data_IF_799567663857
#
_entry.id   IF_799567663857
#
_cell.length_a   1.000
_cell.length_b   1.000
_cell.length_c   1.000
_cell.angle_alpha   90.00
_cell.angle_beta   90.00
_cell.angle_gamma   90.00
#
_symmetry.space_group_name_H-M   'P 1'
#
loop_
_entity.id
_entity.type
_entity.pdbx_description
1 polymer ?
#
# COMPACT_ATOMS: atom_id res chain seq x y z
N UNK A 1 27.09 -0.95 22.30
CA UNK A 1 26.87 -0.80 20.79
C UNK A 1 26.32 -1.95 20.35
N UNK A 2 26.75 -3.40 21.27
CA UNK A 2 26.11 -4.74 20.72
C UNK A 2 24.44 -4.40 20.57
N UNK A 3 23.75 -3.54 21.16
CA UNK A 3 22.13 -3.85 21.36
C UNK A 3 21.60 -2.62 20.24
N UNK A 4 22.35 -1.98 19.62
CA UNK A 4 22.09 -0.91 18.71
C UNK A 4 21.58 -1.57 17.35
N UNK A 5 22.73 -2.52 16.98
CA UNK A 5 22.37 -3.08 15.82
C UNK A 5 21.25 -3.84 15.48
N UNK A 6 20.66 -4.78 15.97
CA UNK A 6 19.88 -5.43 16.09
C UNK A 6 18.02 -4.10 15.55
N UNK A 7 18.30 -3.38 17.03
CA UNK A 7 17.59 -2.43 16.32
C UNK A 7 17.26 -1.44 15.03
N UNK A 8 18.17 -1.04 14.42
CA UNK A 8 18.46 -0.69 12.89
C UNK A 8 18.09 -1.42 12.55
N UNK A 9 18.51 -2.86 12.17
CA UNK A 9 17.98 -3.63 10.93
C UNK A 9 16.59 -3.83 11.25
N UNK A 10 15.74 -4.01 12.62
CA UNK A 10 14.01 -4.25 12.37
C UNK A 10 13.82 -3.20 11.53
N UNK A 11 14.14 -1.45 12.30
CA UNK A 11 14.02 -0.26 11.94
C UNK A 11 13.98 -0.69 10.03
N UNK A 12 15.33 -0.98 9.34
CA UNK A 12 15.29 -0.91 8.37
C UNK A 12 14.29 -1.78 7.46
N UNK A 13 14.00 -2.62 8.05
CA UNK A 13 13.16 -4.21 7.71
C UNK A 13 11.92 -3.45 7.66
N UNK A 14 11.19 -2.93 8.55
CA UNK A 14 9.95 -1.87 8.63
C UNK A 14 9.83 -1.56 7.81
N UNK A 15 10.92 -0.53 7.69
CA UNK A 15 10.60 0.38 5.90
C UNK A 15 10.60 0.06 4.90
N UNK A 16 11.10 -0.81 4.96
CA UNK A 16 10.97 -2.13 3.67
C UNK A 16 9.95 -2.43 3.36
N UNK A 17 9.52 -3.02 3.77
CA UNK A 17 7.88 -3.57 3.82
C UNK A 17 7.08 -2.69 4.06
N UNK A 18 6.76 -1.74 4.92
CA UNK A 18 5.94 -0.18 4.62
C UNK A 18 6.07 0.08 2.92
N UNK A 19 7.30 0.29 2.64
CA UNK A 19 7.56 1.00 1.02
C UNK A 19 7.22 0.03 0.37
N UNK A 20 7.18 -1.41 0.41
CA UNK A 20 6.79 -2.65 -0.79
C UNK A 20 4.94 -2.24 -0.28
N UNK A 21 4.45 -2.64 0.74
CA UNK A 21 3.02 -2.65 1.10
C UNK A 21 2.51 -1.31 0.10
N UNK A 22 3.04 -0.30 0.10
CA UNK A 22 2.65 1.04 0.15
C UNK A 22 2.73 1.02 -1.84
N UNK A 23 3.55 0.65 -2.24
CA UNK A 23 3.82 0.57 -4.00
C UNK A 23 2.95 -0.63 -4.02
N UNK A 24 2.34 -1.96 -3.91
CA UNK A 24 1.83 -2.79 -3.99
C UNK A 24 0.39 -2.16 -4.12
N UNK A 25 -0.37 -1.21 -2.97
CA UNK A 25 -1.51 -0.85 -2.94
C UNK A 25 -2.00 0.41 -3.85
N UNK A 26 -0.69 1.19 -4.08
CA UNK A 26 -1.13 1.94 -5.06
C UNK A 26 -1.19 1.76 -6.48
N UNK A 27 -0.14 0.63 -6.92
CA UNK A 27 -0.64 0.03 -7.53
C UNK A 27 -1.63 -0.71 -8.51
N UNK A 28 -1.89 -1.62 -7.41
CA UNK A 28 -3.45 -2.29 -7.31
C UNK A 28 -4.15 -1.16 -7.37
N UNK A 29 -4.75 0.25 -6.85
CA UNK A 29 -5.65 1.03 -6.47
C UNK A 29 -6.10 1.73 -8.58
N UNK A 30 -4.40 2.27 -8.55
CA UNK A 30 -4.37 2.93 -10.05
C UNK A 30 -4.60 1.63 -10.98
N UNK A 31 -4.82 0.13 -11.25
CA UNK A 31 -5.00 -0.49 -12.25
C UNK A 31 -6.38 -0.98 -12.12
N UNK A 32 -6.82 -0.83 -10.74
CA UNK A 32 -8.63 -1.75 -10.66
C UNK A 32 -9.27 -0.16 -10.99
N UNK A 33 -8.80 0.97 -10.99
CA UNK A 33 -9.92 2.29 -11.28
C UNK A 33 -9.18 2.50 -12.95
N UNK A 34 -8.29 2.48 -13.68
CA UNK A 34 -8.26 2.36 -14.52
C UNK A 34 -8.98 1.24 -15.75
N UNK A 35 -8.55 -0.18 -15.10
CA UNK A 35 -9.49 -0.73 -15.49
C UNK A 35 -11.40 -1.10 -15.09
N UNK A 36 -11.56 -0.62 -14.16
CA UNK A 36 -12.80 -0.34 -14.17
C UNK A 36 -13.31 0.75 -15.17
N UNK A 37 -12.70 1.77 -15.39
CA UNK A 37 -13.16 2.80 -16.32
C UNK A 37 -13.59 2.43 -17.50
N UNK A 38 -12.58 1.08 -18.11
CA UNK A 38 -12.69 0.75 -19.55
C UNK A 38 -13.86 -0.50 -19.63
N UNK A 39 -14.29 -1.04 -18.26
CA UNK A 39 -14.98 -2.62 -18.66
C UNK A 39 -16.19 -2.29 -17.57
N UNK A 40 -16.23 -1.41 -16.72
CA UNK A 40 -17.55 -1.15 -16.06
C UNK A 40 -17.74 -2.46 -14.81
N UNK A 41 -16.76 -2.74 -14.73
CA UNK A 41 -17.17 -4.54 -14.31
C UNK A 41 -15.91 -4.94 -13.39
N UNK A 42 -16.06 -5.13 -11.84
CA UNK A 42 -15.08 -5.57 -11.09
C UNK A 42 -14.30 -6.49 -10.99
N UNK A 43 -15.00 -7.68 -11.54
CA UNK A 43 -14.22 -9.12 -11.96
C UNK A 43 -13.15 -9.07 -13.09
N UNK A 44 -13.64 -7.99 -14.09
CA UNK A 44 -12.87 -7.94 -15.32
C UNK A 44 -12.09 -6.85 -14.51
N UNK A 45 -11.76 -6.02 -13.43
CA UNK A 45 -10.75 -5.33 -13.41
C UNK A 45 -10.14 -5.90 -12.49
N UNK A 46 -10.33 -6.60 -11.90
CA UNK A 46 -9.34 -7.60 -10.77
C UNK A 46 -8.70 -8.72 -11.57
N UNK A 47 -8.99 -9.19 -12.86
CA UNK A 47 -8.44 -9.80 -13.54
C UNK A 47 -7.26 -9.09 -14.21
N UNK A 48 -7.80 -8.32 -14.69
CA UNK A 48 -6.88 -6.83 -15.75
C UNK A 48 -5.73 -7.16 -14.65
N UNK A 49 -5.75 -6.38 -13.33
CA UNK A 49 -4.96 -5.98 -12.32
C UNK A 49 -4.30 -6.68 -11.60
N UNK A 50 -4.75 -8.31 -11.59
CA UNK A 50 -3.83 -9.43 -11.38
C UNK A 50 -2.77 -9.75 -12.02
N UNK A 51 -3.19 -9.43 -13.56
CA UNK A 51 -1.59 -9.69 -14.81
C UNK A 51 -0.85 -8.39 -14.48
N UNK A 52 -0.95 -7.23 -13.23
CA UNK A 52 -0.04 -6.47 -14.05
C UNK A 52 1.11 -6.96 -12.54
N UNK A 53 1.05 -7.67 -11.42
CA UNK A 53 1.45 -8.36 -10.38
C UNK A 53 2.20 -9.54 -10.97
N UNK A 54 3.90 -9.42 -11.26
CA UNK A 54 4.38 -10.76 -11.53
C UNK A 54 4.28 -12.14 -10.28
N UNK A 55 4.09 -11.75 -9.27
CA UNK A 55 3.62 -12.77 -8.13
C UNK A 55 3.83 -11.79 -6.30
N UNK A 56 3.77 -12.73 -5.36
CA UNK A 56 3.68 -11.89 -4.15
C UNK A 56 2.48 -12.02 -3.53
N UNK A 57 1.63 -11.43 -2.09
CA UNK A 57 0.71 -11.50 -1.67
C UNK A 57 -0.83 -10.93 -2.15
N UNK A 58 0.28 -9.31 -3.35
CA UNK A 58 -1.28 -8.83 -3.34
C UNK A 58 -1.66 -9.55 -4.83
N UNK A 59 -1.00 -10.04 -5.72
CA UNK A 59 -1.77 -10.92 -6.81
C UNK A 59 -2.02 -12.57 -6.11
N UNK A 60 -2.07 -12.68 -4.92
CA UNK A 60 -2.25 -13.86 -3.94
C UNK A 60 -3.84 -13.48 -3.76
N UNK A 61 -4.11 -12.40 -3.24
CA UNK A 61 -5.13 -12.21 -2.52
C UNK A 61 -6.00 -11.35 -3.62
N UNK A 62 -5.84 -11.10 -4.97
CA UNK A 62 -6.28 -10.88 -5.81
C UNK A 62 -6.88 -12.05 -6.64
N UNK A 63 -6.23 -12.68 -6.55
CA UNK A 63 -6.11 -14.26 -7.06
C UNK A 63 -7.43 -15.32 -6.43
N UNK A 64 -7.51 -15.11 -4.56
CA UNK A 64 -8.55 -15.39 -4.29
C UNK A 64 -9.65 -14.64 -3.85
N UNK A 65 -9.73 -13.46 -4.10
CA UNK A 65 -10.79 -12.75 -4.10
C UNK A 65 -11.84 -13.26 -5.80
N UNK A 66 -11.07 -13.22 -7.09
CA UNK A 66 -11.45 -13.51 -8.52
C UNK A 66 -11.85 -15.24 -8.19
N UNK A 67 -11.21 -16.12 -7.16
CA UNK A 67 -11.77 -17.57 -7.15
C UNK A 67 -13.18 -17.31 -6.62
N UNK A 68 -12.92 -16.75 -5.46
CA UNK A 68 -14.79 -16.72 -4.91
C UNK A 68 -15.46 -16.02 -5.24
N UNK A 69 -15.44 -14.70 -6.49
CA UNK A 69 -16.28 -13.91 -6.79
C UNK A 69 -16.80 -15.18 -7.89
N UNK A 70 -15.90 -15.73 -8.63
CA UNK A 70 -16.53 -16.63 -10.06
C UNK A 70 -17.21 -17.82 -9.20
N UNK A 71 -16.89 -18.37 -7.59
CA UNK A 71 -17.60 -19.66 -7.20
C UNK A 71 -19.12 -19.23 -7.01
N UNK A 72 -19.30 -17.98 -6.99
CA UNK A 72 -20.71 -17.52 -6.93
C UNK A 72 -21.50 -17.55 -5.70
N UNK A 73 -21.06 -18.44 -4.47
CA UNK A 73 -21.63 -18.05 -3.76
C UNK A 73 -21.53 -17.10 -2.09
N UNK A 74 -22.68 -16.26 -2.20
CA UNK A 74 -22.21 -15.13 -1.13
C UNK A 74 -22.56 -15.85 0.43
N UNK A 75 -21.41 -15.72 1.09
CA UNK A 75 -21.89 -16.18 2.52
C UNK A 75 -23.03 -15.26 3.75
N UNK A 76 -22.96 -13.51 3.39
CA UNK A 76 -23.84 -12.76 3.62
C UNK A 76 -24.59 -12.10 3.06
N UNK A 77 -25.65 -11.13 3.80
CA UNK A 77 -26.57 -10.14 3.02
C UNK A 77 -25.37 -9.02 2.23
N UNK A 78 -24.21 -9.15 2.34
CA UNK A 78 -23.38 -7.82 1.91
C UNK A 78 -23.08 -7.96 0.52
N UNK A 79 -23.31 -9.29 0.01
CA UNK A 79 -23.47 -9.28 -1.52
C UNK A 79 -21.82 -10.20 -1.86
N UNK A 80 -21.73 -10.71 -2.96
CA UNK A 80 -20.79 -11.42 -3.74
C UNK A 80 -19.27 -10.73 -3.85
N UNK A 81 -19.67 -9.65 -4.59
CA UNK A 81 -18.38 -8.85 -4.84
C UNK A 81 -17.87 -8.22 -3.89
N UNK A 82 -18.38 -7.79 -2.60
CA UNK A 82 -18.18 -7.17 -1.64
C UNK A 82 -17.10 -7.97 -0.38
N UNK A 83 -18.04 -9.14 -0.53
CA UNK A 83 -17.19 -10.63 0.19
C UNK A 83 -15.94 -10.87 -0.35
N UNK A 84 -16.04 -10.51 -2.13
CA UNK A 84 -14.39 -11.20 -2.71
C UNK A 84 -13.75 -10.17 -2.47
N UNK A 85 -13.81 -8.77 -2.04
CA UNK A 85 -13.23 -7.57 -2.12
C UNK A 85 -12.34 -7.56 -0.54
N UNK A 86 -13.54 -8.01 0.21
CA UNK A 86 -12.86 -7.73 1.70
C UNK A 86 -11.66 -9.18 2.16
N UNK A 87 -11.15 -9.79 1.04
CA UNK A 87 -10.15 -10.84 0.90
C UNK A 87 -9.13 -9.91 0.88
N UNK A 88 -8.99 -8.94 0.00
CA UNK A 88 -7.91 -7.66 -0.19
C UNK A 88 -7.93 -6.75 0.95
N UNK A 89 -8.83 -6.22 1.17
CA UNK A 89 -9.00 -5.63 2.19
C UNK A 89 -8.63 -6.10 3.49
N UNK A 90 -8.57 -6.96 4.07
CA UNK A 90 -8.54 -7.75 5.01
C UNK A 90 -7.11 -7.69 5.29
N UNK A 91 -6.39 -8.31 4.23
CA UNK A 91 -4.79 -8.22 3.96
C UNK A 91 -3.70 -7.02 4.36
N UNK A 92 -4.37 -6.07 3.90
CA UNK A 92 -4.19 -4.15 3.62
C UNK A 92 -4.28 -3.60 4.58
N UNK A 93 -5.38 -4.04 5.10
CA UNK A 93 -6.03 -2.91 6.06
C UNK A 93 -6.12 -1.51 5.22
N UNK A 94 -6.22 -0.89 4.52
CA UNK A 94 -6.02 0.87 3.93
C UNK A 94 -7.16 1.61 3.76
N UNK A 95 -7.70 2.03 4.43
CA UNK A 95 -9.13 3.19 4.01
C UNK A 95 -9.10 3.47 2.85
N UNK A 96 -8.00 3.58 1.97
CA UNK A 96 -7.76 4.37 0.47
C UNK A 96 -8.69 3.13 -0.38
N UNK A 97 -8.15 1.71 -0.41
CA UNK A 97 -8.88 0.92 -0.67
C UNK A 97 -10.38 0.46 -0.42
N UNK A 98 -10.59 0.74 0.57
CA UNK A 98 -12.48 0.45 1.10
C UNK A 98 -12.94 2.09 0.42
N UNK A 99 -12.48 2.72 0.26
CA UNK A 99 -13.48 3.78 -0.49
C UNK A 99 -13.48 3.85 -1.94
N UNK A 100 -12.24 3.12 -2.31
CA UNK A 100 -12.49 2.96 -3.64
C UNK A 100 -13.59 1.62 -4.39
N UNK A 101 -13.14 0.86 -3.49
CA UNK A 101 -13.79 -0.30 -3.34
C UNK A 101 -15.56 -0.57 -3.13
N UNK A 102 -16.53 0.61 -2.39
CA UNK A 102 -17.57 0.97 -2.66
C UNK A 102 -17.81 1.50 -3.22
N UNK A 103 -17.11 2.46 -4.04
CA UNK A 103 -17.18 3.47 -5.24
C UNK A 103 -17.06 2.74 -6.36
N UNK A 104 -16.77 2.00 -6.62
CA UNK A 104 -17.01 0.36 -7.86
C UNK A 104 -18.16 -0.49 -7.65
N UNK A 105 -17.88 -0.91 -6.46
CA UNK A 105 -19.59 -1.57 -6.19
C UNK A 105 -21.01 -0.85 -6.41
N UNK A 106 -20.78 0.51 -5.93
CA UNK A 106 -21.64 1.39 -6.39
C UNK A 106 -22.39 1.71 -7.63
N UNK A 107 -21.03 2.25 -7.86
CA UNK A 107 -20.87 2.23 -9.53
C UNK A 107 -21.57 0.95 -10.55
N UNK A 108 -21.26 -0.33 -10.13
CA UNK A 108 -22.15 -1.57 -10.67
C UNK A 108 -23.18 -1.56 -10.58
N UNK A 109 -23.37 -1.55 -9.18
CA UNK A 109 -25.36 -1.79 -8.88
C UNK A 109 -25.92 -0.89 -9.56
N UNK A 110 -25.46 0.41 -9.31
CA UNK A 110 -26.91 1.72 -9.22
C UNK A 110 -26.40 2.45 -10.76
N UNK A 111 -25.46 2.18 -11.14
CA UNK A 111 -25.21 3.08 -12.51
C UNK A 111 -24.60 4.37 -12.33
N UNK A 112 -25.09 4.93 -12.96
CA UNK A 112 -24.64 7.10 -12.77
C UNK A 112 -23.39 7.47 -13.45
N UNK A 113 -22.95 8.76 -12.98
CA UNK A 113 -22.17 9.14 -13.94
C UNK A 113 -20.53 8.56 -13.28
N UNK A 114 -20.16 6.92 -13.55
CA UNK A 114 -19.42 6.40 -13.62
C UNK A 114 -17.64 7.11 -13.76
N UNK A 115 -18.15 7.21 -14.45
CA UNK A 115 -16.76 8.61 -15.48
C UNK A 115 -16.52 9.43 -14.70
N UNK A 116 -17.36 10.50 -13.87
CA UNK A 116 -16.88 11.71 -13.55
C UNK A 116 -16.39 10.61 -11.88
N UNK A 117 -16.96 9.90 -11.37
CA UNK A 117 -16.87 9.74 -10.30
C UNK A 117 -15.49 8.72 -9.87
N UNK A 118 -15.32 7.82 -10.88
CA UNK A 118 -13.43 7.39 -11.31
C UNK A 118 -12.83 8.82 -11.60
N UNK A 119 -12.90 9.78 -12.51
CA UNK A 119 -11.76 11.12 -12.51
C UNK A 119 -11.67 11.36 -11.09
N UNK A 120 -12.61 11.77 -10.49
CA UNK A 120 -12.64 11.91 -9.09
C UNK A 120 -11.77 11.39 -7.80
N UNK A 121 -11.73 9.79 -8.29
CA UNK A 121 -11.28 8.83 -7.28
C UNK A 121 -9.73 8.81 -7.80
N UNK A 122 -9.79 8.62 -8.81
CA UNK A 122 -8.15 8.82 -9.95
C UNK A 122 -6.97 10.52 -9.07
N UNK A 123 -7.81 11.51 -8.93
CA UNK A 123 -7.05 12.69 -8.81
C UNK A 123 -7.35 12.30 -7.01
N UNK A 124 -7.78 12.15 -6.35
CA UNK A 124 -7.62 11.55 -5.04
C UNK A 124 -6.82 10.86 -4.46
N UNK A 125 -6.59 9.61 -5.39
CA UNK A 125 -5.67 8.62 -5.52
C UNK A 125 -3.93 9.23 -5.57
N UNK A 126 -3.87 9.89 -6.71
CA UNK A 126 -2.95 10.76 -6.97
C UNK A 126 -2.30 11.65 -5.86
N UNK A 127 -3.31 13.17 -5.41
CA UNK A 127 -2.92 13.54 -4.11
C UNK A 127 -2.48 12.66 -3.10
N UNK A 128 -3.21 11.41 -2.75
CA UNK A 128 -3.05 10.37 -1.66
C UNK A 128 -1.60 9.44 -1.83
N UNK A 129 -1.14 9.65 -3.20
CA UNK A 129 0.39 9.24 -3.50
C UNK A 129 1.67 10.59 -3.08
N UNK A 130 1.04 11.28 -3.43
CA UNK A 130 2.12 12.42 -3.65
C UNK A 130 2.39 12.78 -1.26
N UNK A 131 1.36 12.79 -1.11
CA UNK A 131 1.21 12.99 0.58
C UNK A 131 1.98 11.90 0.89
N UNK A 132 1.84 10.37 1.00
CA UNK A 132 2.43 9.46 1.40
C UNK A 132 3.87 9.43 0.92
N UNK A 133 4.39 10.13 -0.41
CA UNK A 133 5.76 9.82 -0.79
C UNK A 133 6.50 11.27 -0.08
N UNK A 134 5.93 12.27 0.18
CA UNK A 134 6.31 13.78 0.96
C UNK A 134 6.41 12.87 2.28
N UNK A 135 6.11 12.04 2.93
CA UNK A 135 5.92 12.03 4.65
C UNK A 135 7.01 10.30 4.54
N UNK A 136 7.23 9.78 3.46
CA UNK A 136 8.09 9.02 3.59
C UNK A 136 9.60 9.55 3.39
N UNK A 137 9.80 10.70 2.41
CA UNK A 137 10.90 11.35 2.31
C UNK A 137 10.69 12.42 3.68
N UNK A 138 10.20 12.50 4.04
CA UNK A 138 10.46 13.85 5.63
C UNK A 138 11.23 12.58 6.63
N UNK A 139 10.60 11.57 6.26
CA UNK A 139 11.20 10.56 7.94
C UNK A 139 12.72 9.65 7.41
N UNK A 140 13.04 9.76 5.98
CA UNK A 140 14.05 9.55 5.38
C UNK A 140 15.47 10.52 5.64
N UNK A 141 14.91 11.60 5.68
CA UNK A 141 15.58 12.77 5.81
C UNK A 141 16.13 12.61 7.29
N UNK A 142 15.21 12.70 8.55
CA UNK A 142 15.19 13.01 10.04
C UNK A 142 16.08 11.86 9.67
N UNK A 143 15.52 10.42 9.60
CA UNK A 143 16.89 9.16 10.07
C UNK A 143 18.17 9.54 9.82
N UNK A 144 18.22 9.98 8.50
CA UNK A 144 19.74 9.67 8.18
C UNK A 144 20.54 11.35 8.94
N UNK A 145 19.82 12.51 9.64
CA UNK A 145 20.21 13.11 10.08
C UNK A 145 20.55 12.58 11.27
N UNK A 146 19.70 12.06 11.86
CA UNK A 146 20.22 11.26 13.39
C UNK A 146 20.80 10.25 13.65
N UNK A 147 21.35 9.24 12.68
CA UNK A 147 21.95 8.33 12.03
C UNK A 147 23.92 8.75 12.19
N UNK A 148 23.77 10.43 11.05
CA UNK A 148 25.07 11.01 11.06
C UNK A 148 24.82 11.25 12.36
N UNK A 149 24.21 12.10 13.20
CA UNK A 149 24.78 12.94 14.78
C UNK A 149 25.29 11.88 15.45
N UNK A 150 24.39 10.35 15.70
CA UNK A 150 25.22 9.50 16.76
C UNK A 150 26.57 9.25 16.23
N UNK A 151 26.74 8.91 15.02
CA UNK A 151 27.99 8.56 14.27
C UNK A 151 29.22 9.26 14.89
N UNK A 152 28.78 11.05 14.33
CA UNK A 152 29.66 12.13 14.75
C UNK A 152 29.38 11.93 16.51
N UNK A 153 28.71 11.61 17.06
CA UNK A 153 28.76 11.54 18.76
C UNK A 153 29.81 10.53 19.02
N UNK A 154 29.75 9.47 18.24
CA UNK A 154 30.43 8.37 18.90
C UNK A 154 32.05 8.72 18.32
N UNK A 155 32.11 9.53 17.25
CA UNK A 155 33.72 10.11 16.78
C UNK A 155 34.21 10.90 17.97
N UNK A 156 33.38 12.01 18.03
CA UNK A 156 33.92 12.97 19.17
C UNK A 156 34.67 12.48 20.28
N UNK A 157 33.35 11.06 20.70
CA UNK A 157 33.96 10.70 22.39
C UNK A 157 35.02 9.67 22.50
N UNK A 158 35.43 8.88 21.29
CA UNK A 158 36.68 8.34 20.58
C UNK A 158 37.95 9.04 20.54
N UNK A 159 37.77 10.35 20.14
CA UNK A 159 38.93 10.89 19.82
C UNK A 159 39.46 11.71 21.28
N UNK A 160 38.18 12.01 22.66
CA UNK A 160 38.25 12.79 23.50
C UNK A 160 39.26 11.58 24.24
N UNK A 161 38.48 10.24 24.49
CA UNK A 161 39.21 9.06 25.10
C UNK A 161 40.78 9.24 24.81
N UNK A 162 40.98 8.86 23.35
CA UNK A 162 42.58 8.87 22.75
C UNK A 162 43.47 10.28 23.13
N UNK A 163 42.99 11.43 23.74
CA UNK A 163 43.46 12.69 23.87
C UNK A 163 43.96 12.62 25.63
N UNK A 164 42.68 11.70 26.26
CA UNK A 164 42.71 11.74 27.64
C UNK A 164 43.91 10.42 28.40
N UNK A 165 44.15 9.62 27.65
CA UNK A 165 44.93 8.38 27.36
C UNK A 165 46.36 8.64 27.16
N UNK A 166 47.02 9.76 26.26
CA UNK A 166 48.13 10.33 26.20
C UNK A 166 48.36 11.39 26.92
#
# INVERSE_FOLDING_TARGET
VLAVIPLLVIDMYKRMYEHKRFADVSTYLEQMLYSFQKGGKILYSLRETEECFDGGEMRDRIHQAIKYIEAGQAKTEKGLLKEGLEIIEAAYNCKKMYMVHELMISSEDYGGDVERSILIAQEDLDIWKRRVYRLQNEKKVTHNDNVASILMSIALCAVALYILDY
#
